data_IF_255380648723
#
_entry.id   IF_255380648723
#
_cell.length_a   1.000
_cell.length_b   1.000
_cell.length_c   1.000
_cell.angle_alpha   90.00
_cell.angle_beta   90.00
_cell.angle_gamma   90.00
#
_symmetry.space_group_name_H-M   'P 1'
#
loop_
_entity.id
_entity.type
_entity.pdbx_description
1 polymer ?
#
# COMPACT_ATOMS: atom_id res chain seq x y z
N UNK A 1 3.61 -10.34 41.52
CA UNK A 1 4.79 -10.56 40.90
C UNK A 1 3.62 -10.84 39.42
N UNK A 2 4.29 -10.61 38.39
CA UNK A 2 3.61 -10.88 36.96
C UNK A 2 4.74 -11.10 36.05
N UNK A 3 4.31 -12.09 35.44
CA UNK A 3 4.96 -12.78 34.05
C UNK A 3 4.47 -12.07 32.77
N UNK A 4 5.30 -11.10 32.04
CA UNK A 4 5.39 -10.37 30.56
C UNK A 4 5.73 -11.30 29.94
N UNK A 5 4.58 -11.23 29.64
CA UNK A 5 4.40 -12.41 27.63
C UNK A 5 4.58 -11.66 26.53
N UNK A 6 5.60 -11.82 25.60
CA UNK A 6 5.92 -11.58 24.34
C UNK A 6 5.32 -13.14 23.66
N UNK A 7 4.86 -12.69 22.57
CA UNK A 7 4.74 -13.94 21.31
C UNK A 7 5.19 -12.76 20.05
N UNK A 8 6.83 -13.74 19.50
CA UNK A 8 7.28 -13.39 18.66
C UNK A 8 7.62 -12.20 18.39
N UNK A 9 8.30 -11.42 19.80
CA UNK A 9 9.10 -10.47 20.62
C UNK A 9 8.00 -9.44 20.12
N UNK A 10 6.12 -9.27 20.61
CA UNK A 10 5.58 -7.98 20.55
C UNK A 10 4.71 -8.34 21.60
N UNK A 11 4.57 -7.22 22.58
CA UNK A 11 3.81 -7.71 23.69
C UNK A 11 2.36 -7.78 22.82
N UNK A 12 1.29 -8.82 23.19
CA UNK A 12 0.41 -9.17 22.82
C UNK A 12 -0.80 -9.53 23.82
N UNK A 13 -1.73 -9.23 23.79
CA UNK A 13 -3.30 -9.76 24.39
C UNK A 13 -3.49 -10.91 23.53
N UNK A 14 -2.71 -11.02 22.77
CA UNK A 14 -3.68 -12.26 21.82
C UNK A 14 -2.53 -12.76 21.05
N UNK A 15 -2.55 -14.55 21.04
CA UNK A 15 -1.39 -15.14 19.96
C UNK A 15 -2.06 -15.25 18.92
N UNK A 16 -1.63 -15.68 17.65
CA UNK A 16 -1.93 -16.07 16.48
C UNK A 16 -0.44 -17.20 16.52
N UNK A 17 -0.85 -18.65 16.05
CA UNK A 17 0.07 -19.53 15.68
C UNK A 17 -0.48 -19.87 13.86
N UNK A 18 0.64 -20.50 13.55
CA UNK A 18 -0.05 -21.34 12.17
C UNK A 18 0.08 -22.77 12.35
N UNK A 19 -1.14 -23.31 11.43
CA UNK A 19 -1.69 -24.42 12.00
C UNK A 19 -0.65 -25.31 10.92
N UNK A 20 -0.49 -26.51 11.14
CA UNK A 20 0.39 -27.38 10.15
C UNK A 20 -0.10 -27.25 8.89
N UNK A 21 0.70 -27.03 7.52
CA UNK A 21 0.53 -26.67 6.13
C UNK A 21 1.92 -27.80 5.40
N UNK A 22 1.61 -28.33 4.42
CA UNK A 22 2.39 -29.22 3.85
C UNK A 22 3.14 -30.18 4.49
N UNK A 23 2.86 -30.90 5.46
CA UNK A 23 3.64 -31.64 6.88
C UNK A 23 4.84 -30.58 7.46
N UNK A 24 4.62 -29.24 7.44
CA UNK A 24 5.15 -28.11 7.90
C UNK A 24 4.71 -27.67 9.29
N UNK A 25 5.52 -27.73 10.01
CA UNK A 25 5.26 -26.15 11.41
C UNK A 25 5.62 -25.18 11.03
N UNK A 26 4.98 -24.43 12.18
CA UNK A 26 5.72 -23.23 11.89
C UNK A 26 5.98 -22.49 13.14
N UNK A 27 7.35 -22.69 14.06
CA UNK A 27 7.39 -21.73 15.34
C UNK A 27 7.58 -20.57 15.25
N UNK A 28 6.62 -19.96 16.50
CA UNK A 28 6.78 -18.79 17.26
C UNK A 28 7.45 -18.71 18.58
N UNK A 29 7.61 -18.03 19.01
CA UNK A 29 8.82 -17.14 19.83
C UNK A 29 8.28 -17.01 20.92
N UNK A 30 7.73 -17.86 22.66
CA UNK A 30 7.35 -17.21 23.20
C UNK A 30 8.22 -16.32 24.24
N UNK A 31 8.14 -15.14 24.06
CA UNK A 31 8.87 -14.35 25.53
C UNK A 31 8.55 -14.16 26.49
N UNK A 32 9.25 -14.58 27.72
CA UNK A 32 8.72 -14.52 29.01
C UNK A 32 9.87 -13.60 29.65
N UNK A 33 9.25 -13.12 30.97
CA UNK A 33 10.12 -12.48 31.80
C UNK A 33 9.66 -11.64 32.89
N UNK A 34 9.70 -11.33 34.42
CA UNK A 34 9.31 -11.19 35.34
C UNK A 34 9.29 -9.53 35.34
N UNK A 35 7.91 -9.43 36.28
CA UNK A 35 8.36 -7.61 36.29
C UNK A 35 8.86 -7.35 37.56
N UNK A 36 9.46 -7.56 38.56
CA UNK A 36 10.18 -7.31 39.70
C UNK A 36 11.97 -8.11 39.15
N UNK A 37 11.79 -8.34 38.54
CA UNK A 37 13.23 -8.68 38.16
C UNK A 37 13.69 -9.92 38.64
N UNK A 38 13.59 -10.73 39.68
CA UNK A 38 13.35 -11.76 40.62
C UNK A 38 12.99 -12.83 39.69
N UNK A 39 14.24 -13.95 39.64
CA UNK A 39 14.20 -15.37 39.11
C UNK A 39 12.94 -16.12 39.44
N UNK A 40 12.33 -16.58 38.45
CA UNK A 40 11.56 -17.78 38.88
C UNK A 40 11.52 -19.06 38.20
N UNK A 41 11.28 -20.07 38.57
CA UNK A 41 11.09 -21.15 38.18
C UNK A 41 9.40 -21.57 37.68
N UNK A 42 8.74 -21.27 36.52
CA UNK A 42 7.69 -21.01 36.00
C UNK A 42 7.04 -21.99 34.83
N UNK A 43 5.86 -22.93 35.20
CA UNK A 43 5.89 -24.06 34.40
C UNK A 43 5.09 -23.25 33.15
N UNK A 44 4.97 -23.97 31.58
CA UNK A 44 3.90 -23.27 30.93
C UNK A 44 3.08 -24.13 30.10
N UNK A 45 1.95 -24.31 30.68
CA UNK A 45 0.57 -25.54 29.81
C UNK A 45 -0.30 -24.42 29.19
N UNK A 46 -0.46 -25.22 28.07
CA UNK A 46 -1.75 -24.96 27.09
C UNK A 46 -2.56 -25.64 27.55
N UNK A 47 -4.04 -25.07 27.52
CA UNK A 47 -5.43 -25.77 27.94
C UNK A 47 -5.51 -26.62 26.80
N UNK A 48 -6.03 -27.61 26.82
CA UNK A 48 -7.13 -28.73 26.00
C UNK A 48 -7.87 -27.54 25.34
N UNK A 49 -7.62 -27.26 23.61
CA UNK A 49 -8.26 -26.86 22.74
C UNK A 49 -8.40 -26.75 21.84
N UNK A 50 -8.34 -26.15 20.46
CA UNK A 50 -8.41 -27.17 19.25
C UNK A 50 -7.36 -26.54 18.65
N UNK A 51 -6.19 -26.15 19.29
CA UNK A 51 -5.58 -25.61 18.53
C UNK A 51 -3.93 -26.50 18.33
N UNK A 52 -4.33 -27.82 19.37
CA UNK A 52 -3.11 -28.44 20.20
C UNK A 52 -1.69 -27.97 20.01
N UNK A 53 -1.13 -27.55 20.82
CA UNK A 53 0.24 -26.66 21.37
C UNK A 53 1.43 -27.86 21.52
N UNK A 54 2.22 -27.58 21.00
CA UNK A 54 3.72 -28.54 21.16
C UNK A 54 4.67 -27.33 21.78
N UNK A 55 5.11 -27.45 23.12
CA UNK A 55 6.29 -26.46 23.78
C UNK A 55 7.37 -27.61 23.38
N UNK A 56 8.55 -26.82 23.12
CA UNK A 56 10.01 -26.83 23.17
C UNK A 56 10.14 -27.51 24.61
N UNK A 57 9.58 -26.31 25.66
CA UNK A 57 10.35 -26.51 26.89
C UNK A 57 8.97 -26.60 27.58
N UNK A 58 8.47 -27.23 28.83
CA UNK A 58 7.41 -26.71 29.52
C UNK A 58 7.15 -26.18 31.02
N UNK A 59 8.94 -26.17 31.11
CA UNK A 59 9.37 -25.53 32.49
C UNK A 59 10.52 -24.45 32.42
N UNK A 60 10.58 -23.67 32.49
CA UNK A 60 11.21 -22.35 32.29
C UNK A 60 12.25 -21.56 33.55
N UNK A 61 13.27 -21.36 33.52
CA UNK A 61 13.46 -20.10 34.75
C UNK A 61 13.76 -18.63 34.21
N UNK A 62 12.89 -17.64 34.83
CA UNK A 62 12.56 -16.56 34.32
C UNK A 62 13.18 -15.25 34.89
N UNK A 63 13.44 -14.29 34.30
CA UNK A 63 14.08 -13.15 35.15
C UNK A 63 13.97 -12.18 34.77
N UNK A 64 14.93 -10.67 34.86
CA UNK A 64 14.76 -9.63 34.66
C UNK A 64 14.97 -10.18 33.07
N UNK A 65 15.87 -10.48 32.51
CA UNK A 65 15.82 -10.71 30.51
C UNK A 65 15.03 -11.74 30.32
N UNK A 66 14.40 -11.17 29.10
CA UNK A 66 13.52 -12.05 28.94
C UNK A 66 14.11 -13.16 28.13
N UNK A 67 13.71 -14.97 28.52
CA UNK A 67 14.03 -16.07 28.03
C UNK A 67 12.90 -16.54 26.70
N UNK A 68 13.58 -16.95 26.00
CA UNK A 68 12.15 -17.59 24.62
C UNK A 68 12.10 -18.95 24.64
N UNK A 69 10.85 -19.66 24.92
CA UNK A 69 10.81 -20.82 24.23
C UNK A 69 9.78 -20.93 23.26
N UNK A 70 10.18 -22.00 22.25
CA UNK A 70 9.55 -22.44 20.87
C UNK A 70 8.24 -22.76 21.07
N UNK A 71 7.81 -22.40 20.63
CA UNK A 71 6.14 -23.36 20.80
C UNK A 71 5.24 -23.43 19.07
N UNK A 72 4.75 -24.33 18.83
CA UNK A 72 4.01 -24.12 17.55
C UNK A 72 2.29 -25.32 17.67
N UNK A 73 1.25 -24.89 16.49
CA UNK A 73 0.19 -25.54 16.85
C UNK A 73 0.51 -26.88 16.00
N UNK A 74 -0.47 -27.26 16.31
CA UNK A 74 0.04 -29.40 15.72
C UNK A 74 -1.57 -29.43 15.15
N UNK A 75 -2.47 -28.65 14.85
CA UNK A 75 -4.10 -28.82 14.71
C UNK A 75 -4.64 -27.01 14.42
N UNK A 76 -5.39 -26.67 13.87
CA UNK A 76 -6.37 -25.52 13.61
C UNK A 76 -6.83 -25.38 14.39
N UNK A 77 -7.17 -24.13 15.33
CA UNK A 77 -8.38 -23.43 15.88
C UNK A 77 -9.76 -23.36 15.30
N UNK A 78 -10.64 -24.46 16.54
CA UNK A 78 -12.12 -24.93 16.16
C UNK A 78 -13.01 -23.41 16.56
N UNK A 79 -12.73 -22.76 16.99
CA UNK A 79 -12.88 -21.03 17.05
C UNK A 79 -11.59 -20.14 17.61
N UNK A 80 -11.94 -18.98 17.61
CA UNK A 80 -11.07 -17.31 17.96
C UNK A 80 -10.96 -17.99 19.65
N UNK A 81 -9.61 -17.14 19.72
CA UNK A 81 -8.93 -17.79 20.53
C UNK A 81 -9.47 -19.03 21.91
N UNK A 82 -10.10 -20.26 20.83
CA UNK A 82 -10.17 -21.28 22.25
C UNK A 82 -8.80 -22.31 22.73
N UNK A 83 -7.56 -21.78 22.26
CA UNK A 83 -6.81 -22.21 23.36
C UNK A 83 -6.36 -21.24 24.43
N UNK A 84 -6.07 -21.85 25.30
CA UNK A 84 -4.97 -20.52 26.46
C UNK A 84 -3.87 -21.22 26.92
N UNK A 85 -2.88 -20.38 26.96
CA UNK A 85 -1.26 -20.85 27.28
C UNK A 85 -1.10 -20.05 28.55
N UNK A 86 -0.95 -20.72 29.22
CA UNK A 86 -1.06 -20.41 31.13
C UNK A 86 0.36 -20.39 31.21
N UNK A 87 1.50 -19.43 32.53
CA UNK A 87 2.43 -19.72 33.04
C UNK A 87 2.06 -19.38 34.11
N UNK A 88 2.26 -20.80 34.73
CA UNK A 88 1.96 -20.76 36.32
C UNK A 88 3.75 -21.23 37.52
N UNK A 89 3.67 -20.36 38.30
CA UNK A 89 4.37 -20.48 39.18
C UNK A 89 3.84 -20.74 40.60
N UNK A 90 4.71 -22.15 41.02
CA UNK A 90 3.99 -22.96 42.13
C UNK A 90 2.41 -23.42 42.22
N UNK A 91 2.19 -23.42 40.68
CA UNK A 91 0.23 -23.77 40.52
C UNK A 91 -0.28 -22.90 40.62
N UNK A 92 0.08 -21.04 40.74
CA UNK A 92 -0.23 -20.19 40.64
C UNK A 92 -0.90 -19.78 39.14
N UNK A 93 -1.39 -18.86 38.66
CA UNK A 93 -2.14 -18.20 36.83
C UNK A 93 -0.93 -17.12 37.12
N UNK A 94 0.73 -17.04 36.81
CA UNK A 94 0.75 -15.31 37.28
C UNK A 94 0.49 -14.69 35.63
N UNK A 95 0.20 -15.67 34.59
CA UNK A 95 -0.03 -14.88 33.08
C UNK A 95 -0.96 -15.95 32.74
N UNK A 96 -2.00 -15.08 31.47
CA UNK A 96 -2.29 -16.04 30.31
C UNK A 96 -2.34 -15.46 28.98
N UNK A 97 -2.01 -15.94 27.63
CA UNK A 97 -2.38 -15.49 26.97
C UNK A 97 -3.58 -16.84 25.46
N UNK A 98 -4.66 -16.02 25.60
CA UNK A 98 -5.41 -16.82 24.58
C UNK A 98 -4.71 -16.78 23.27
N UNK A 99 -4.55 -17.81 22.30
CA UNK A 99 -4.15 -18.63 21.25
C UNK A 99 -5.20 -18.63 20.39
N UNK A 100 -4.96 -18.34 18.83
CA UNK A 100 -5.57 -18.90 17.80
C UNK A 100 -4.65 -19.39 16.85
N UNK A 101 -4.77 -20.81 16.45
CA UNK A 101 -3.83 -21.40 15.40
C UNK A 101 -4.99 -21.32 14.00
N UNK A 102 -4.28 -20.68 12.78
CA UNK A 102 -5.01 -20.35 11.86
C UNK A 102 -4.62 -20.74 10.63
N UNK A 103 -5.50 -21.48 10.15
CA UNK A 103 -5.02 -21.90 8.36
C UNK A 103 -4.58 -20.68 7.29
N UNK A 104 -4.04 -20.69 6.58
CA UNK A 104 -4.23 -19.95 5.14
C UNK A 104 -4.02 -18.44 5.56
N UNK A 105 -3.06 -17.83 6.05
CA UNK A 105 -2.59 -16.47 6.13
C UNK A 105 -2.51 -15.53 5.22
N UNK A 106 -3.29 -14.68 5.10
CA UNK A 106 -2.45 -13.31 4.15
C UNK A 106 -2.29 -12.95 4.65
N UNK A 107 -1.43 -11.37 3.71
CA UNK A 107 -1.19 -10.39 4.46
C UNK A 107 -2.39 -8.90 3.96
N UNK A 108 -2.96 -8.43 4.58
CA UNK A 108 -3.65 -6.97 4.54
C UNK A 108 -2.97 -6.05 4.28
N UNK A 109 -3.19 -4.97 3.49
CA UNK A 109 -2.36 -3.83 4.02
C UNK A 109 -3.19 -2.05 3.26
N UNK A 110 -3.21 -1.23 4.12
CA UNK A 110 -4.07 -0.49 3.46
C UNK A 110 -2.66 0.93 3.94
N UNK A 111 -3.59 2.21 3.29
CA UNK A 111 -3.04 3.57 3.40
C UNK A 111 -2.96 4.57 2.28
N UNK A 112 -2.17 5.31 2.73
CA UNK A 112 -2.09 6.40 1.45
C UNK A 112 -0.83 6.49 0.33
N UNK A 113 -1.30 6.49 -1.43
CA UNK A 113 -0.08 6.35 -1.79
C UNK A 113 0.37 7.88 -2.57
N UNK A 114 1.36 8.33 -3.49
CA UNK A 114 1.77 9.25 -4.11
C UNK A 114 1.55 8.80 -5.66
N UNK A 115 0.89 9.36 -6.31
CA UNK A 115 1.81 9.22 -7.62
C UNK A 115 1.70 10.68 -8.68
N UNK A 116 2.65 10.34 -9.69
CA UNK A 116 3.11 11.64 -10.03
C UNK A 116 3.49 11.40 -11.48
N UNK A 117 3.27 12.50 -12.83
CA UNK A 117 3.53 11.90 -14.09
C UNK A 117 4.97 12.23 -14.60
N UNK A 118 5.14 11.38 -15.73
CA UNK A 118 6.00 11.95 -16.74
C UNK A 118 5.80 13.55 -17.21
N UNK A 119 6.56 13.85 -16.44
CA UNK A 119 6.41 15.76 -17.05
C UNK A 119 8.18 15.47 -18.06
N UNK A 120 7.84 16.38 -19.61
CA UNK A 120 8.44 16.87 -20.41
C UNK A 120 8.45 17.48 -21.67
N UNK A 121 9.01 17.95 -22.40
CA UNK A 121 8.56 18.03 -23.55
C UNK A 121 8.32 17.32 -24.64
N UNK A 122 8.62 15.97 -25.07
CA UNK A 122 8.25 14.96 -26.07
C UNK A 122 6.92 14.75 -25.84
N UNK A 123 6.37 14.24 -26.63
CA UNK A 123 4.83 13.88 -27.06
C UNK A 123 4.09 12.95 -26.38
N UNK A 124 4.93 11.82 -25.84
CA UNK A 124 4.26 10.91 -24.55
C UNK A 124 4.44 11.19 -22.86
N UNK A 125 5.05 12.30 -23.17
CA UNK A 125 5.31 13.48 -22.07
C UNK A 125 4.42 14.22 -21.65
N UNK A 126 3.56 14.69 -20.94
CA UNK A 126 2.87 15.80 -20.90
C UNK A 126 3.41 17.25 -20.42
N UNK A 127 3.48 18.10 -21.36
CA UNK A 127 4.33 19.34 -20.74
C UNK A 127 3.68 19.81 -19.40
N UNK A 128 4.52 20.06 -18.77
CA UNK A 128 3.90 20.80 -17.13
C UNK A 128 2.54 21.64 -17.45
N UNK A 129 1.51 20.55 -17.25
CA UNK A 129 0.00 21.27 -16.63
C UNK A 129 -0.78 21.72 -18.25
N UNK A 130 -0.54 21.28 -19.19
CA UNK A 130 -0.73 21.41 -20.95
C UNK A 130 -2.28 21.24 -21.02
N UNK A 131 -2.27 19.85 -20.73
CA UNK A 131 -3.17 18.98 -21.37
C UNK A 131 -3.48 17.32 -20.44
N UNK A 132 -2.91 17.24 -19.71
CA UNK A 132 -3.21 16.19 -19.47
C UNK A 132 -4.13 15.68 -17.59
N UNK A 133 -4.19 14.71 -17.25
CA UNK A 133 -4.83 13.98 -15.94
C UNK A 133 -4.40 14.73 -14.39
N UNK A 134 -2.59 15.16 -14.78
CA UNK A 134 -2.56 15.80 -13.27
C UNK A 134 -1.66 16.95 -14.29
N UNK A 135 -1.76 17.93 -13.16
CA UNK A 135 -0.60 19.33 -13.22
C UNK A 135 -0.17 18.93 -12.04
N UNK A 136 2.00 19.63 -12.28
CA UNK A 136 2.61 19.82 -11.58
C UNK A 136 3.26 21.37 -11.49
N UNK A 137 3.56 21.27 -9.77
CA UNK A 137 4.09 22.43 -9.36
C UNK A 137 4.93 23.02 -9.89
N UNK A 138 5.89 24.34 -9.43
CA UNK A 138 7.05 24.73 -10.00
C UNK A 138 7.73 24.28 -9.13
N UNK A 139 8.94 23.51 -9.07
CA UNK A 139 10.40 22.85 -8.49
C UNK A 139 10.12 21.63 -8.28
N UNK A 140 8.84 21.16 -8.85
CA UNK A 140 8.83 19.43 -8.43
C UNK A 140 9.35 19.09 -9.51
N UNK A 141 10.05 17.67 -9.10
CA UNK A 141 11.40 17.12 -9.83
C UNK A 141 10.16 15.99 -11.03
N UNK A 142 11.10 15.92 -12.03
CA UNK A 142 10.30 15.30 -13.01
C UNK A 142 10.22 13.99 -12.94
N UNK A 143 9.50 13.28 -13.45
CA UNK A 143 9.54 11.55 -13.69
C UNK A 143 10.72 11.02 -14.50
N UNK A 144 10.16 11.51 -15.76
CA UNK A 144 11.13 10.91 -16.81
C UNK A 144 12.72 12.06 -17.13
N UNK A 145 13.66 11.55 -17.60
CA UNK A 145 14.35 11.77 -18.38
C UNK A 145 14.25 12.75 -18.98
N UNK A 146 14.50 13.70 -19.80
CA UNK A 146 14.00 15.07 -20.55
C UNK A 146 14.72 14.96 -22.02
N UNK A 147 13.88 14.62 -22.92
CA UNK A 147 14.11 14.22 -24.50
C UNK A 147 12.98 13.45 -25.15
N UNK A 148 13.09 13.10 -26.30
CA UNK A 148 12.26 12.32 -27.30
C UNK A 148 12.60 10.98 -27.45
N UNK A 149 11.70 10.33 -26.26
CA UNK A 149 11.46 9.01 -25.49
C UNK A 149 10.61 8.23 -26.61
N UNK A 150 10.26 7.81 -27.42
CA UNK A 150 9.23 6.81 -27.94
C UNK A 150 9.42 5.71 -27.17
N UNK A 151 8.57 5.57 -26.04
CA UNK A 151 8.60 3.98 -24.79
C UNK A 151 8.04 3.13 -25.41
N UNK A 152 9.51 2.63 -26.21
CA UNK A 152 9.58 1.01 -27.10
C UNK A 152 10.63 0.02 -25.81
N UNK A 153 10.52 0.71 -24.73
CA UNK A 153 10.72 -0.37 -23.91
C UNK A 153 10.52 -0.10 -22.20
N UNK A 154 9.61 -0.53 -21.35
CA UNK A 154 8.83 -0.30 -20.37
C UNK A 154 10.19 -0.54 -18.88
N UNK A 155 11.37 -1.03 -19.40
CA UNK A 155 12.46 -1.18 -18.78
C UNK A 155 13.77 0.19 -18.64
N UNK A 156 13.31 1.13 -20.12
CA UNK A 156 14.33 1.70 -20.10
C UNK A 156 13.87 2.84 -20.04
N UNK A 157 12.34 3.27 -20.86
CA UNK A 157 12.26 4.92 -21.27
C UNK A 157 10.54 4.28 -20.58
N UNK A 158 10.63 4.66 -18.79
CA UNK A 158 9.19 4.85 -18.55
C UNK A 158 8.90 6.27 -18.73
N UNK A 159 7.60 5.92 -19.11
CA UNK A 159 6.26 7.05 -19.63
C UNK A 159 5.00 6.63 -18.90
N UNK A 160 4.24 7.42 -18.07
CA UNK A 160 3.34 7.46 -17.12
C UNK A 160 3.15 8.64 -15.91
N UNK A 161 2.97 7.09 -14.95
CA UNK A 161 2.72 7.68 -13.36
C UNK A 161 3.36 7.35 -12.92
N UNK A 162 4.36 7.27 -12.11
CA UNK A 162 5.24 6.71 -10.77
C UNK A 162 4.09 6.45 -9.91
N UNK A 163 4.43 5.49 -9.31
CA UNK A 163 3.50 5.27 -7.65
C UNK A 163 4.52 4.89 -6.61
N UNK A 164 4.02 5.62 -5.40
CA UNK A 164 5.07 5.56 -4.37
C UNK A 164 4.04 4.79 -3.35
N UNK A 165 4.41 4.18 -2.39
CA UNK A 165 3.59 4.17 -1.20
C UNK A 165 4.41 4.94 0.23
N UNK A 166 5.67 5.15 0.41
CA UNK A 166 6.49 5.89 1.34
C UNK A 166 7.35 6.49 0.45
N UNK A 167 8.16 7.96 1.08
CA UNK A 167 8.84 8.38 0.67
C UNK A 167 8.70 9.20 -0.88
N UNK A 168 7.60 10.06 -0.55
CA UNK A 168 7.01 11.14 -1.53
C UNK A 168 8.62 11.75 -2.18
N UNK A 169 8.23 11.88 -3.18
CA UNK A 169 8.77 12.84 -4.27
C UNK A 169 9.14 14.10 -3.64
N UNK A 170 7.56 14.64 -2.94
CA UNK A 170 7.72 16.23 -2.57
C UNK A 170 6.49 16.12 -1.61
N UNK A 171 6.54 16.41 -0.60
CA UNK A 171 5.56 16.91 0.10
C UNK A 171 4.80 19.01 -0.50
N UNK A 172 3.91 18.48 -0.43
CA UNK A 172 2.86 19.45 -0.63
C UNK A 172 2.34 19.90 0.60
N UNK A 173 2.03 21.18 0.79
CA UNK A 173 1.86 21.73 2.04
C UNK A 173 0.48 22.13 1.98
N UNK A 174 -0.09 21.16 3.36
CA UNK A 174 -1.62 20.91 3.80
C UNK A 174 -2.07 19.73 3.64
N UNK A 175 -1.18 19.08 3.14
CA UNK A 175 -1.24 17.25 2.47
C UNK A 175 -0.57 16.63 3.31
N UNK A 176 -1.91 15.75 3.99
CA UNK A 176 -1.49 14.39 4.80
C UNK A 176 -0.20 13.55 3.73
N UNK A 177 0.70 13.05 4.99
CA UNK A 177 2.10 11.64 4.59
C UNK A 177 1.03 10.73 3.55
N UNK A 178 1.66 10.20 2.83
CA UNK A 178 1.79 8.95 2.29
C UNK A 178 2.54 8.03 3.75
N UNK A 179 1.85 6.76 2.95
CA UNK A 179 2.36 5.55 4.25
C UNK A 179 1.52 4.31 3.63
N UNK A 180 1.91 3.22 3.78
CA UNK A 180 1.10 1.73 3.91
C UNK A 180 1.48 0.70 4.51
N UNK A 181 1.19 0.65 5.47
CA UNK A 181 1.58 -0.97 6.35
C UNK A 181 0.36 -1.77 6.35
N UNK A 182 0.81 -3.20 6.64
CA UNK A 182 0.09 -4.17 7.09
C UNK A 182 -0.80 -4.16 8.20
N UNK A 183 -2.15 -3.90 8.13
CA UNK A 183 -3.04 -3.47 9.08
C UNK A 183 -3.69 -5.00 9.79
N UNK A 184 -3.60 -5.98 9.05
CA UNK A 184 -3.96 -6.93 9.44
C UNK A 184 -3.51 -8.28 8.51
N UNK A 185 -3.36 -9.56 9.55
CA UNK A 185 -3.13 -10.81 8.99
C UNK A 185 -4.68 -11.62 8.91
N UNK A 186 -5.64 -11.73 7.86
CA UNK A 186 -6.95 -12.42 7.43
C UNK A 186 -6.07 -13.94 7.27
N UNK A 187 -6.86 -14.40 7.90
CA UNK A 187 -6.53 -16.31 8.13
C UNK A 187 -7.82 -16.82 8.42
N UNK A 188 -8.00 -18.10 8.19
CA UNK A 188 -9.43 -18.96 8.05
C UNK A 188 -9.15 -19.88 10.19
N UNK A 189 -10.13 -19.65 10.79
CA UNK A 189 -10.69 -20.32 12.04
C UNK A 189 -11.77 -21.12 11.75
N UNK A 190 -11.92 -22.25 11.81
CA UNK A 190 -13.04 -23.19 11.79
C UNK A 190 -13.53 -23.06 10.19
N UNK A 191 -13.11 -22.83 9.23
CA UNK A 191 -13.74 -22.62 7.47
C UNK A 191 -13.99 -20.88 7.43
N UNK A 192 -13.86 -20.38 8.90
CA UNK A 192 -14.10 -18.41 8.66
C UNK A 192 -13.13 -17.78 8.32
N UNK A 193 -12.99 -16.86 7.27
CA UNK A 193 -12.00 -16.01 7.16
C UNK A 193 -12.18 -14.86 7.97
N UNK A 194 -11.13 -14.54 9.00
CA UNK A 194 -11.57 -13.67 9.80
C UNK A 194 -9.92 -12.32 10.12
N UNK A 195 -10.37 -11.34 9.89
CA UNK A 195 -8.94 -10.26 10.27
C UNK A 195 -8.25 -10.38 12.06
N UNK A 196 -7.42 -10.61 11.99
CA UNK A 196 -6.41 -10.70 13.40
C UNK A 196 -5.08 -9.63 13.09
N UNK A 197 -5.45 -8.17 14.07
CA UNK A 197 -4.79 -7.02 14.10
C UNK A 197 -3.76 -7.15 15.36
N UNK A 198 -3.31 -8.29 15.64
CA UNK A 198 -2.13 -8.34 16.69
C UNK A 198 -1.61 -9.68 16.28
N UNK A 199 -0.80 -10.09 17.38
CA UNK A 199 -0.02 -11.62 17.57
C UNK A 199 0.73 -11.83 16.17
N UNK A 200 1.39 -10.94 15.22
CA UNK A 200 2.02 -11.63 14.37
C UNK A 200 3.08 -10.14 14.34
N UNK A 201 4.37 -10.10 13.87
CA UNK A 201 5.21 -8.83 13.66
C UNK A 201 5.03 -8.07 12.00
N UNK A 202 4.40 -8.90 11.66
CA UNK A 202 4.07 -8.67 9.85
C UNK A 202 3.22 -7.45 10.46
N UNK A 203 2.25 -7.78 11.42
CA UNK A 203 0.98 -6.29 11.60
C UNK A 203 2.51 -4.91 11.84
N UNK A 204 1.62 -3.64 11.00
CA UNK A 204 2.45 -2.49 10.94
C UNK A 204 3.69 -2.52 10.00
N UNK A 205 4.18 -3.88 9.73
CA UNK A 205 5.29 -3.55 9.16
C UNK A 205 4.96 -2.80 7.64
N UNK A 206 5.85 -1.82 6.91
CA UNK A 206 5.78 -0.99 6.17
C UNK A 206 5.49 -1.66 4.43
N UNK A 207 4.94 -1.45 3.59
CA UNK A 207 4.83 -2.16 2.09
C UNK A 207 4.72 -1.30 1.38
N UNK A 208 5.67 -1.38 0.56
CA UNK A 208 6.47 -0.31 -0.32
C UNK A 208 6.47 -1.23 -1.72
N UNK A 209 6.45 -0.21 -2.85
CA UNK A 209 6.68 -0.96 -4.50
C UNK A 209 8.00 -0.47 -4.29
N UNK A 210 8.56 -1.07 -5.17
CA UNK A 210 9.80 -0.86 -5.66
C UNK A 210 10.05 0.85 -6.62
N UNK A 211 11.36 1.50 -6.02
CA UNK A 211 11.11 3.02 -6.41
C UNK A 211 11.15 3.38 -7.72
N UNK A 212 11.41 2.23 -9.12
CA UNK A 212 11.14 2.66 -10.00
C UNK A 212 9.61 2.28 -10.87
N UNK A 213 8.60 1.62 -9.87
CA UNK A 213 7.64 1.07 -10.36
C UNK A 213 6.61 1.89 -10.83
N UNK A 214 5.93 2.23 -11.78
CA UNK A 214 4.91 3.13 -12.72
C UNK A 214 3.67 2.49 -13.27
N UNK A 215 2.49 3.30 -13.06
CA UNK A 215 1.65 2.99 -14.16
C UNK A 215 2.27 3.23 -15.54
N UNK A 216 2.04 2.75 -16.38
CA UNK A 216 2.66 2.32 -17.88
C UNK A 216 1.40 2.80 -18.98
N UNK A 217 1.60 4.06 -18.89
CA UNK A 217 0.60 5.05 -19.96
C UNK A 217 1.56 4.92 -21.40
N UNK A 218 0.78 4.60 -22.73
CA UNK A 218 1.66 5.18 -23.46
C UNK A 218 0.70 6.03 -24.85
N UNK A 219 -0.89 5.64 -24.55
CA UNK A 219 -2.00 6.22 -25.25
C UNK A 219 -2.19 7.82 -24.95
N UNK A 220 -1.92 8.59 -26.34
CA UNK A 220 -1.98 8.35 -27.77
C UNK A 220 -0.53 7.98 -28.26
N UNK A 221 -0.81 7.32 -29.27
CA UNK A 221 0.55 7.65 -30.07
C UNK A 221 1.01 8.71 -31.19
N UNK A 222 1.76 8.92 -31.21
CA UNK A 222 2.39 10.15 -31.82
C UNK A 222 2.46 9.72 -33.35
N UNK A 223 1.12 10.50 -33.77
CA UNK A 223 1.35 10.19 -35.80
C UNK A 223 2.55 9.90 -36.23
N UNK A 224 3.48 10.84 -36.00
CA UNK A 224 4.52 10.99 -36.54
C UNK A 224 5.83 9.61 -36.49
N UNK A 225 5.30 9.28 -35.04
CA UNK A 225 6.11 8.03 -34.59
C UNK A 225 6.05 6.91 -35.45
N UNK A 226 4.26 6.60 -35.32
CA UNK A 226 3.64 5.96 -36.23
C UNK A 226 4.01 5.58 -37.72
N UNK A 227 3.85 7.15 -38.34
CA UNK A 227 4.66 7.20 -39.67
C UNK A 227 5.60 6.37 -39.92
N UNK A 228 6.85 7.15 -38.39
CA UNK A 228 7.77 5.87 -38.82
C UNK A 228 8.56 4.85 -38.50
N UNK A 229 7.38 4.53 -38.11
CA UNK A 229 7.30 2.84 -37.46
C UNK A 229 8.01 2.51 -35.63
N UNK A 230 7.69 3.72 -35.40
CA UNK A 230 8.11 3.94 -34.05
C UNK A 230 7.26 3.29 -32.80
N UNK A 231 6.82 2.23 -32.82
CA UNK A 231 5.97 1.95 -31.66
C UNK A 231 6.12 1.59 -30.51
N UNK A 232 5.41 2.36 -29.33
CA UNK A 232 5.76 2.16 -28.31
C UNK A 232 5.47 0.50 -27.49
N UNK A 233 5.76 0.53 -26.42
CA UNK A 233 5.89 -1.31 -25.91
C UNK A 233 4.68 -1.81 -26.57
N UNK A 234 3.28 -0.78 -25.14
CA UNK A 234 2.55 -0.90 -25.16
C UNK A 234 1.58 -0.05 -25.12
N UNK A 235 0.00 -0.40 -25.51
CA UNK A 235 -1.30 0.85 -25.21
C UNK A 235 -2.39 0.02 -24.59
N UNK A 236 -2.34 1.07 -23.17
CA UNK A 236 -3.67 0.72 -22.31
C UNK A 236 -4.33 2.11 -22.55
N UNK A 237 -5.81 1.66 -22.52
CA UNK A 237 -6.61 2.98 -22.21
C UNK A 237 -6.50 3.14 -20.68
N UNK A 238 -6.91 4.55 -20.52
CA UNK A 238 -7.08 4.97 -19.21
C UNK A 238 -7.76 3.91 -17.85
N UNK A 239 -6.69 3.57 -17.04
CA UNK A 239 -7.79 2.92 -15.98
C UNK A 239 -7.08 1.41 -16.12
N UNK A 240 -6.35 1.12 -17.31
CA UNK A 240 -5.57 -0.39 -17.96
C UNK A 240 -4.61 -0.12 -17.75
N UNK A 241 -3.90 0.64 -17.61
CA UNK A 241 -2.35 0.57 -17.34
C UNK A 241 -2.24 -0.14 -16.66
N UNK A 242 -1.19 -1.31 -17.03
CA UNK A 242 -0.11 -1.99 -15.83
C UNK A 242 0.93 -1.39 -14.90
N UNK A 243 1.29 -1.64 -13.65
CA UNK A 243 2.12 -1.62 -13.05
C UNK A 243 3.64 -2.03 -13.40
N UNK A 244 4.59 -1.15 -14.43
CA UNK A 244 5.98 -1.44 -15.28
C UNK A 244 6.34 -1.27 -13.73
N UNK A 245 7.69 -2.41 -14.16
CA UNK A 245 9.00 -2.36 -13.21
C UNK A 245 8.23 -3.07 -11.48
N UNK A 246 7.25 -3.67 -11.42
CA UNK A 246 6.78 -3.97 -10.44
C UNK A 246 7.48 -4.75 -9.98
N UNK A 247 8.08 -4.15 -8.15
CA UNK A 247 8.21 -5.13 -6.99
C UNK A 247 7.90 -4.78 -6.01
N UNK A 248 7.13 -5.61 -5.14
CA UNK A 248 6.69 -5.67 -4.03
C UNK A 248 8.17 -5.51 -2.81
N UNK A 249 7.70 -4.64 -1.58
CA UNK A 249 8.42 -4.97 -0.86
C UNK A 249 7.58 -4.75 0.90
N UNK A 250 8.19 -5.85 2.22
CA UNK A 250 7.68 -5.62 2.63
C UNK A 250 8.69 -5.67 4.42
N UNK A 251 8.58 -4.70 5.33
CA UNK A 251 9.28 -5.02 6.27
C UNK A 251 11.01 -4.92 5.88
N UNK A 252 11.40 -3.58 5.57
CA UNK A 252 12.45 -3.25 5.08
C UNK A 252 13.23 -4.77 3.83
N UNK A 253 12.47 -5.51 3.34
CA UNK A 253 13.10 -6.41 2.52
C UNK A 253 12.47 -7.82 3.43
N UNK A 254 12.12 -8.19 5.05
CA UNK A 254 11.69 -9.46 4.94
C UNK A 254 10.83 -10.46 4.22
N UNK A 255 10.09 -9.46 3.21
CA UNK A 255 9.81 -10.32 2.62
C UNK A 255 9.70 -9.06 0.37
N UNK A 256 10.01 -9.59 -0.34
CA UNK A 256 10.10 -8.99 -1.25
C UNK A 256 10.04 -9.77 -2.69
N UNK A 257 9.87 -9.30 -4.19
CA UNK A 257 9.76 -10.25 -5.45
C UNK A 257 9.16 -9.00 -6.23
N UNK A 258 9.22 -9.16 -7.45
CA UNK A 258 9.04 -8.85 -8.93
C UNK A 258 7.83 -9.64 -9.38
N UNK A 259 7.24 -8.78 -10.76
CA UNK A 259 6.32 -10.00 -11.28
C UNK A 259 7.41 -10.58 -12.61
N UNK A 260 7.31 -11.86 -12.82
CA UNK A 260 7.59 -12.42 -14.24
C UNK A 260 7.28 -11.95 -15.61
N UNK A 261 8.35 -11.46 -16.30
CA UNK A 261 8.02 -10.80 -18.19
C UNK A 261 8.22 -11.40 -18.47
N UNK A 262 7.72 -11.81 -20.00
CA UNK A 262 8.54 -12.28 -20.97
C UNK A 262 9.10 -11.35 -21.83
N UNK A 263 9.66 -12.16 -22.72
CA UNK A 263 10.89 -10.98 -23.39
C UNK A 263 9.81 -9.72 -24.74
N UNK A 264 10.52 -8.73 -24.85
CA UNK A 264 9.59 -7.75 -25.79
C UNK A 264 10.65 -7.85 -26.80
N UNK A 265 10.13 -7.24 -28.20
CA UNK A 265 10.94 -6.93 -29.63
C UNK A 265 10.18 -5.49 -30.01
N UNK A 266 10.93 -4.50 -29.88
CA UNK A 266 10.13 -3.25 -30.78
C UNK A 266 9.34 -3.38 -31.60
N UNK A 267 8.75 -2.35 -32.08
CA UNK A 267 8.26 -2.17 -33.29
C UNK A 267 7.86 -3.67 -33.88
N UNK A 268 7.01 -4.69 -33.01
CA UNK A 268 6.48 -5.15 -34.46
C UNK A 268 4.92 -5.33 -34.53
N UNK A 269 4.34 -4.73 -33.41
CA UNK A 269 2.85 -4.71 -33.34
C UNK A 269 2.33 -3.76 -32.46
N UNK A 270 0.90 -3.14 -32.25
CA UNK A 270 0.32 -2.58 -31.81
C UNK A 270 -0.15 -3.23 -30.73
N UNK A 271 0.40 -3.52 -29.27
CA UNK A 271 -0.51 -4.64 -28.36
C UNK A 271 -0.74 -4.06 -26.69
N UNK A 272 -1.45 -4.74 -26.51
CA UNK A 272 -1.63 -3.97 -24.64
C UNK A 272 -1.15 -4.64 -24.03
N UNK A 273 -1.01 -6.10 -24.69
CA UNK A 273 0.01 -7.15 -23.83
C UNK A 273 1.29 -7.83 -24.77
N UNK A 274 2.18 -7.12 -25.16
CA UNK A 274 3.03 -7.62 -26.07
C UNK A 274 4.40 -8.35 -25.40
N UNK A 275 4.14 -8.84 -24.45
CA UNK A 275 5.22 -10.16 -23.46
C UNK A 275 3.95 -11.29 -23.21
N UNK A 276 4.91 -12.32 -23.27
CA UNK A 276 4.25 -13.73 -22.92
C UNK A 276 5.70 -14.69 -22.10
N UNK A 277 5.38 -14.96 -20.65
CA UNK A 277 4.09 -14.46 -19.74
C UNK A 277 4.15 -12.94 -19.44
N UNK A 278 2.99 -12.30 -19.31
CA UNK A 278 2.76 -11.00 -18.36
C UNK A 278 2.17 -11.19 -17.03
N UNK A 279 2.84 -11.27 -15.90
CA UNK A 279 2.07 -11.37 -15.04
C UNK A 279 2.27 -9.78 -13.92
N UNK A 280 2.58 -9.17 -14.40
CA UNK A 280 2.68 -7.41 -13.53
C UNK A 280 0.90 -7.06 -13.21
N UNK A 281 0.65 -6.94 -12.15
CA UNK A 281 -0.61 -5.92 -11.63
C UNK A 281 -1.06 -4.86 -13.11
N UNK A 282 -1.86 -5.75 -12.84
CA UNK A 282 -3.29 -4.76 -14.09
C UNK A 282 -4.77 -4.30 -13.69
N UNK A 283 -5.28 -3.11 -14.32
CA UNK A 283 -6.59 -3.11 -13.75
C UNK A 283 -7.21 -3.11 -14.98
N UNK A 284 -8.75 -3.21 -15.17
CA UNK A 284 -9.37 -3.32 -16.37
C UNK A 284 -10.75 -2.44 -16.18
N UNK A 285 -9.68 -1.50 -15.82
CA UNK A 285 -10.95 0.25 -16.64
C UNK A 285 -10.97 0.59 -14.37
N UNK A 286 -11.69 1.51 -15.29
CA UNK A 286 -12.24 2.12 -13.58
C UNK A 286 -13.63 1.83 -13.07
N UNK A 287 -13.91 1.94 -11.93
CA UNK A 287 -14.72 1.55 -11.10
C UNK A 287 -15.56 1.99 -9.91
N UNK A 288 -16.56 2.25 -10.21
CA UNK A 288 -16.99 2.86 -8.77
C UNK A 288 -17.27 2.13 -7.48
N UNK A 289 -16.44 2.96 -5.97
CA UNK A 289 -16.49 2.32 -4.78
C UNK A 289 -17.75 1.70 -4.82
N UNK A 290 -17.87 0.15 -3.60
CA UNK A 290 -18.82 -0.42 -3.48
C UNK A 290 -19.01 0.38 -2.01
N UNK A 291 -20.27 -0.16 -1.82
CA UNK A 291 -20.84 0.19 -0.74
C UNK A 291 -20.13 0.27 0.57
N UNK A 292 -19.55 -1.11 0.71
CA UNK A 292 -18.44 -1.93 2.09
C UNK A 292 -17.58 -1.28 1.74
N UNK A 293 -16.71 -0.65 0.40
CA UNK A 293 -15.44 0.00 0.54
C UNK A 293 -15.74 1.70 0.96
N UNK A 294 -16.74 2.12 0.65
CA UNK A 294 -17.33 3.32 1.22
C UNK A 294 -17.16 3.07 2.62
N UNK A 295 -18.04 2.24 3.23
CA UNK A 295 -17.74 2.07 4.55
C UNK A 295 -16.81 2.30 5.34
N UNK A 296 -15.63 1.36 5.06
CA UNK A 296 -14.57 1.16 5.32
C UNK A 296 -13.63 1.99 5.40
N UNK A 297 -13.78 3.09 4.10
CA UNK A 297 -12.86 4.01 3.60
C UNK A 297 -13.75 5.68 3.66
N UNK A 298 -14.82 6.36 4.18
CA UNK A 298 -15.12 7.17 4.63
C UNK A 298 -14.16 8.60 3.26
N UNK A 299 -15.13 9.20 2.89
CA UNK A 299 -14.12 10.28 2.43
C UNK A 299 -15.44 11.12 1.70
N UNK A 300 -15.35 12.49 1.75
CA UNK A 300 -16.00 13.78 1.30
C UNK A 300 -16.46 13.79 0.10
N UNK A 301 -17.42 13.98 -0.60
CA UNK A 301 -17.50 14.39 -2.24
C UNK A 301 -16.84 15.29 -2.85
N UNK A 302 -16.37 15.05 -3.90
CA UNK A 302 -15.63 16.29 -4.65
C UNK A 302 -15.51 17.49 -4.26
N UNK A 303 -17.14 17.81 -4.62
CA UNK A 303 -16.89 19.51 -4.00
C UNK A 303 -16.84 19.62 -2.27
N UNK A 304 -17.29 19.03 -1.43
CA UNK A 304 -16.24 19.10 0.10
C UNK A 304 -15.05 19.02 -0.02
N UNK A 305 -14.06 18.12 -0.33
CA UNK A 305 -12.73 17.51 -0.36
C UNK A 305 -12.57 19.53 -0.99
N UNK A 306 -12.99 19.64 -2.35
CA UNK A 306 -12.06 21.23 -2.89
C UNK A 306 -12.80 22.39 -2.26
N UNK A 307 -13.85 22.64 -1.37
CA UNK A 307 -13.66 23.11 -0.76
C UNK A 307 -13.24 23.37 0.56
N UNK A 308 -13.22 22.48 1.52
CA UNK A 308 -12.37 22.11 2.22
C UNK A 308 -10.47 22.67 1.73
N UNK A 309 -10.17 22.21 0.67
CA UNK A 309 -8.54 22.49 0.14
C UNK A 309 -8.49 23.89 -0.13
N UNK A 310 -10.17 24.21 -0.58
CA UNK A 310 -9.81 25.69 -0.55
C UNK A 310 -9.69 26.82 0.43
N UNK A 311 -10.26 26.70 1.08
CA UNK A 311 -10.48 27.23 2.55
C UNK A 311 -8.70 27.25 3.39
N UNK A 312 -8.37 25.99 3.32
CA UNK A 312 -6.91 25.82 3.88
C UNK A 312 -5.88 26.62 3.04
N UNK A 313 -6.03 26.90 2.04
CA UNK A 313 -4.66 27.48 0.79
C UNK A 313 -5.07 28.57 1.00
N UNK A 314 -6.27 28.97 0.34
CA UNK A 314 -6.61 30.54 0.48
C UNK A 314 -6.14 31.89 1.46
N UNK A 315 -5.82 31.14 2.77
CA UNK A 315 -5.13 31.99 3.84
C UNK A 315 -3.92 32.66 3.59
N UNK A 316 -2.78 30.84 2.92
CA UNK A 316 -1.82 31.27 3.11
C UNK A 316 -1.25 32.18 1.61
N UNK A 317 -2.55 31.95 0.63
CA UNK A 317 -2.13 32.78 -0.38
C UNK A 317 -2.12 34.33 -0.47
N UNK A 318 -3.16 34.89 0.27
CA UNK A 318 -3.35 35.72 0.78
C UNK A 318 -2.12 36.29 1.90
N UNK A 319 -1.62 35.38 2.95
CA UNK A 319 -0.64 35.94 3.51
C UNK A 319 0.62 36.17 2.29
N UNK A 320 1.04 35.22 1.38
CA UNK A 320 2.11 35.85 0.58
C UNK A 320 2.02 37.10 -0.09
N UNK A 321 0.76 37.64 -0.49
CA UNK A 321 0.66 38.51 -1.02
C UNK A 321 0.49 39.44 -0.38
N UNK A 322 -0.26 39.50 0.85
CA UNK A 322 0.21 41.01 1.68
C UNK A 322 1.84 40.94 2.23
N UNK A 323 2.57 40.22 1.93
CA UNK A 323 3.80 40.10 2.40
C UNK A 323 4.73 40.72 1.17
N UNK A 324 4.30 41.04 0.09
CA UNK A 324 4.72 41.47 -1.23
C UNK A 324 5.32 40.43 -1.53
N UNK A 325 4.96 39.15 -1.68
CA UNK A 325 5.89 37.73 -2.22
C UNK A 325 4.95 37.13 -3.81
N UNK A 326 4.40 37.97 -4.23
CA UNK A 326 3.34 38.02 -5.23
C UNK A 326 4.55 37.31 -6.57
N UNK A 327 5.48 37.56 -6.37
CA UNK A 327 6.90 36.62 -8.01
C UNK A 327 7.54 35.71 -7.06
N UNK A 328 6.85 35.22 -6.05
CA UNK A 328 7.87 33.34 -5.33
C UNK A 328 7.32 32.61 -6.35
N UNK A 329 7.98 31.35 -5.98
CA UNK A 329 7.39 30.44 -6.52
C UNK A 329 5.79 29.77 -5.89
N UNK A 330 6.14 30.09 -3.91
CA UNK A 330 4.98 29.68 -3.15
C UNK A 330 3.67 30.03 -3.84
N UNK A 331 3.92 31.58 -4.25
CA UNK A 331 2.92 32.83 -4.40
C UNK A 331 2.00 31.55 -5.51
N UNK A 332 3.22 31.68 -6.83
CA UNK A 332 2.22 30.97 -7.98
C UNK A 332 2.21 29.78 -8.00
N UNK A 333 2.85 28.80 -6.87
CA UNK A 333 1.66 27.43 -6.89
C UNK A 333 0.77 27.29 -6.18
N UNK A 334 0.38 28.05 -5.21
CA UNK A 334 -1.07 28.05 -4.40
C UNK A 334 -2.21 28.90 -5.10
N UNK A 335 -1.45 29.97 -6.28
CA UNK A 335 -2.75 30.28 -7.22
C UNK A 335 -3.32 29.13 -8.35
N UNK A 336 -1.99 28.68 -8.75
CA UNK A 336 -2.14 27.02 -9.53
C UNK A 336 -3.12 26.31 -8.99
N UNK A 337 -2.90 25.81 -7.52
CA UNK A 337 -3.67 24.91 -7.08
C UNK A 337 -4.91 25.26 -6.44
N UNK A 338 -5.02 26.25 -6.24
CA UNK A 338 -6.81 26.99 -5.99
C UNK A 338 -7.33 27.23 -7.27
N UNK A 339 -6.83 27.70 -8.58
CA UNK A 339 -7.11 27.55 -9.90
C UNK A 339 -7.74 26.31 -10.45
N UNK A 340 -6.90 25.17 -10.17
CA UNK A 340 -7.63 24.14 -10.24
C UNK A 340 -8.85 23.36 -9.39
N UNK A 341 -8.73 24.00 -8.16
CA UNK A 341 -9.99 23.54 -7.61
C UNK A 341 -11.54 24.17 -7.45
N UNK A 342 -11.20 25.43 -8.10
CA UNK A 342 -11.97 26.56 -8.72
C UNK A 342 -13.07 25.98 -9.17
N UNK A 343 -13.52 24.79 -10.41
CA UNK A 343 -14.34 24.03 -10.45
C UNK A 343 -14.90 23.30 -9.97
N UNK A 344 -14.81 22.74 -8.64
CA UNK A 344 -15.47 21.92 -7.85
C UNK A 344 -15.93 22.06 -6.75
N UNK A 345 -15.71 23.71 -6.31
CA UNK A 345 -16.19 24.51 -5.50
C UNK A 345 -17.87 24.84 -5.31
N UNK A 346 -18.56 25.33 -4.65
CA UNK A 346 -19.51 26.22 -4.99
C UNK A 346 -19.64 27.25 -5.60
N UNK A 347 -20.60 27.61 -6.27
CA UNK A 347 -20.39 28.43 -7.54
C UNK A 347 -20.61 30.16 -6.64
N UNK A 348 -21.43 30.20 -5.57
CA UNK A 348 -20.67 31.21 -5.06
C UNK A 348 -19.59 31.66 -4.32
N UNK A 349 -18.83 30.71 -3.97
CA UNK A 349 -17.58 30.60 -3.21
C UNK A 349 -17.02 31.08 -4.45
N UNK A 350 -16.69 30.06 -5.23
CA UNK A 350 -15.80 30.37 -6.51
C UNK A 350 -15.66 32.25 -7.05
N UNK A 351 -17.29 32.66 -7.59
CA UNK A 351 -17.83 33.66 -7.91
C UNK A 351 -17.22 34.92 -6.92
N UNK A 352 -16.97 34.65 -5.72
CA UNK A 352 -16.20 35.25 -4.96
C UNK A 352 -14.61 35.65 -4.23
N UNK A 353 -14.03 34.42 -4.88
CA UNK A 353 -13.01 34.38 -4.55
C UNK A 353 -12.13 34.73 -5.86
N UNK A 354 -13.07 34.95 -6.62
CA UNK A 354 -12.91 35.36 -8.58
C UNK A 354 -12.70 37.15 -8.48
N UNK A 355 -13.88 37.55 -7.77
CA UNK A 355 -14.13 39.01 -7.22
C UNK A 355 -13.32 39.67 -6.65
N UNK A 356 -12.45 38.58 -5.50
CA UNK A 356 -11.31 39.50 -4.68
C UNK A 356 -10.43 39.16 -5.35
N UNK A 357 -9.65 38.36 -6.17
CA UNK A 357 -8.38 37.82 -6.52
C UNK A 357 -7.86 38.03 -7.89
N UNK A 358 -8.60 37.99 -8.53
CA UNK A 358 -8.74 37.93 -10.07
C UNK A 358 -7.76 39.08 -10.68
N UNK A 359 -7.54 39.91 -9.92
CA UNK A 359 -6.62 41.17 -10.36
C UNK A 359 -5.36 40.82 -10.16
N UNK A 360 -5.12 39.87 -9.28
CA UNK A 360 -3.55 39.09 -8.68
C UNK A 360 -3.46 38.12 -9.70
N UNK A 361 -4.09 38.07 -10.50
CA UNK A 361 -3.69 36.95 -11.32
C UNK A 361 -4.91 35.08 -11.27
N UNK A 362 -5.88 35.44 -10.21
CA UNK A 362 -6.14 34.21 -9.73
C UNK A 362 -7.55 34.47 -11.09
N UNK A 363 -7.20 32.32 -11.09
CA UNK A 363 -8.24 32.55 -12.68
C UNK A 363 -8.34 30.61 -12.41
N UNK A 364 -10.03 30.38 -13.11
CA UNK A 364 -10.30 29.14 -13.15
C UNK A 364 -9.59 28.60 -13.82
N UNK A 365 -8.93 27.20 -13.27
CA UNK A 365 -8.00 26.61 -14.42
C UNK A 365 -8.83 25.11 -14.87
N UNK A 366 -8.05 24.07 -15.79
CA UNK A 366 -8.44 22.78 -15.88
C UNK A 366 -9.02 21.50 -14.82
N UNK A 367 -10.22 21.34 -14.62
CA UNK A 367 -10.79 20.63 -13.02
C UNK A 367 -9.95 19.69 -13.60
N UNK A 368 -9.30 18.93 -12.35
CA UNK A 368 -9.29 17.10 -12.25
C UNK A 368 -10.24 16.63 -13.20
N UNK A 369 -9.49 15.14 -13.60
CA UNK A 369 -10.61 14.38 -14.57
C UNK A 369 -11.82 14.10 -13.36
N UNK A 370 -13.08 14.16 -13.20
CA UNK A 370 -14.32 13.76 -12.61
C UNK A 370 -14.22 12.44 -12.47
N UNK A 371 -14.25 11.45 -12.99
CA UNK A 371 -14.03 9.99 -12.71
C UNK A 371 -12.96 9.01 -11.64
N UNK A 372 -11.86 10.73 -11.58
CA UNK A 372 -11.01 9.84 -10.67
C UNK A 372 -11.65 9.79 -8.96
N UNK A 373 -12.42 10.72 -8.29
CA UNK A 373 -12.82 10.85 -7.41
C UNK A 373 -14.46 9.92 -7.54
N UNK A 374 -14.78 8.90 -5.97
CA UNK A 374 -15.54 7.95 -6.16
C UNK A 374 -15.29 6.72 -6.84
N UNK A 375 -14.25 6.61 -7.92
CA UNK A 375 -13.80 5.67 -8.87
C UNK A 375 -12.89 4.74 -7.86
N UNK A 376 -12.30 3.96 -8.81
CA UNK A 376 -11.10 3.20 -8.14
C UNK A 376 -10.69 2.37 -8.99
N UNK A 377 -9.31 2.13 -9.25
CA UNK A 377 -8.37 0.95 -9.95
C UNK A 377 -8.04 -0.44 -9.63
N UNK A 378 -8.52 -1.67 -10.02
CA UNK A 378 -8.12 -2.30 -9.52
C UNK A 378 -6.99 -3.50 -9.77
N UNK A 379 -5.96 -3.25 -9.25
CA UNK A 379 -4.62 -4.00 -10.05
C UNK A 379 -4.70 -5.60 -9.60
N UNK A 380 -4.55 -6.33 -10.23
CA UNK A 380 -4.09 -7.86 -10.14
C UNK A 380 -3.52 -8.54 -11.06
N UNK A 381 -2.42 -9.52 -10.15
CA UNK A 381 -0.68 -9.68 -10.75
C UNK A 381 -0.33 -10.89 -9.77
N UNK A 382 0.89 -10.90 -10.27
CA UNK A 382 1.69 -11.96 -9.20
C UNK A 382 2.99 -11.78 -8.55
N UNK A 383 3.43 -11.82 -7.17
CA UNK A 383 4.53 -11.84 -6.81
C UNK A 383 5.29 -13.20 -7.55
N UNK A 384 6.31 -13.55 -8.60
CA UNK A 384 6.04 -14.80 -8.63
C UNK A 384 8.23 -14.77 -9.56
N UNK A 385 8.93 -13.83 -9.27
CA UNK A 385 10.35 -13.33 -9.51
C UNK A 385 10.64 -13.05 -8.56
N UNK A 386 12.35 -13.51 -8.37
CA UNK A 386 12.59 -12.97 -7.67
C UNK A 386 12.45 -12.57 -6.34
N UNK A 387 11.57 -13.82 -5.99
CA UNK A 387 11.10 -13.53 -4.49
C UNK A 387 12.49 -14.26 -3.55
N UNK A 388 12.18 -13.31 -2.41
CA UNK A 388 13.15 -13.23 -1.21
C UNK A 388 12.45 -13.19 0.14
N UNK A 389 12.68 -14.49 1.05
CA UNK A 389 11.92 -14.49 2.54
C UNK A 389 12.69 -14.12 3.45
N UNK A 390 12.63 -13.20 4.48
CA UNK A 390 13.28 -13.76 5.32
C UNK A 390 12.24 -14.63 6.57
N UNK A 391 12.48 -15.68 6.81
CA UNK A 391 11.43 -16.37 7.95
C UNK A 391 11.69 -16.24 9.32
N UNK A 392 12.92 -15.59 9.54
CA UNK A 392 13.00 -15.20 10.89
C UNK A 392 12.33 -14.27 11.49
N UNK A 393 11.65 -13.51 10.75
CA UNK A 393 10.68 -12.24 11.05
C UNK A 393 9.19 -12.46 11.61
N UNK A 394 8.85 -13.18 11.15
CA UNK A 394 7.48 -13.76 11.21
C UNK A 394 6.90 -15.38 10.91
N UNK A 395 6.12 -15.85 11.72
CA UNK A 395 5.86 -17.40 11.43
C UNK A 395 4.66 -17.28 10.31
N UNK A 396 4.12 -16.22 9.87
CA UNK A 396 3.12 -15.78 8.57
C UNK A 396 4.39 -15.90 7.42
N UNK A 397 5.00 -15.00 7.81
CA UNK A 397 7.06 -15.39 6.25
C UNK A 397 7.22 -16.60 6.17
N UNK A 398 7.16 -17.97 7.56
CA UNK A 398 7.93 -18.64 7.46
C UNK A 398 6.82 -19.49 6.42
N UNK A 399 5.64 -19.50 7.01
CA UNK A 399 4.53 -19.85 5.63
C UNK A 399 4.68 -19.81 4.43
N UNK A 400 5.02 -18.39 4.41
CA UNK A 400 4.51 -17.72 3.03
C UNK A 400 6.18 -18.28 2.14
N UNK A 401 7.39 -19.03 3.19
CA UNK A 401 8.32 -19.56 2.59
C UNK A 401 8.18 -20.97 1.46
N UNK A 402 6.69 -21.02 2.03
CA UNK A 402 6.44 -22.67 1.17
C UNK A 402 5.66 -22.46 -0.20
N UNK A 403 5.74 -21.18 -0.74
CA UNK A 403 5.25 -21.13 -1.81
C UNK A 403 6.45 -20.65 -2.93
N UNK A 404 6.48 -20.26 -4.43
CA UNK A 404 7.43 -19.68 -5.04
C UNK A 404 6.45 -18.10 -5.64
N UNK A 405 5.28 -18.57 -5.81
CA UNK A 405 4.34 -17.31 -6.20
C UNK A 405 3.54 -16.87 -5.76
N UNK A 406 3.18 -15.22 -5.33
CA UNK A 406 1.45 -15.10 -4.07
C UNK A 406 0.79 -14.22 -5.60
N UNK A 407 -0.06 -13.98 -5.05
CA UNK A 407 -1.53 -13.30 -5.85
C UNK A 407 -1.45 -12.07 -5.04
N UNK A 408 -1.20 -10.71 -5.97
CA UNK A 408 -1.42 -9.56 -5.73
C UNK A 408 -2.48 -8.55 -6.03
N UNK A 409 -2.93 -8.34 -4.89
CA UNK A 409 -3.95 -7.06 -5.45
C UNK A 409 -3.70 -5.60 -4.21
N UNK A 410 -4.24 -4.68 -5.49
CA UNK A 410 -3.90 -3.17 -4.72
C UNK A 410 -4.96 -2.30 -6.00
N UNK A 411 -5.45 -2.02 -4.69
CA UNK A 411 -6.80 -1.16 -5.36
C UNK A 411 -6.69 0.69 -4.18
N UNK A 412 -6.47 1.37 -6.02
CA UNK A 412 -6.05 2.86 -5.90
C UNK A 412 -7.78 3.55 -6.42
N UNK A 413 -7.77 4.32 -5.24
CA UNK A 413 -9.07 4.82 -5.03
C UNK A 413 -9.07 6.65 -4.48
N UNK A 414 -9.91 7.25 -4.22
CA UNK A 414 -10.02 8.66 -4.45
C UNK A 414 -8.74 9.39 -4.83
N UNK A 415 -8.22 9.64 -5.61
CA UNK A 415 -7.22 10.14 -6.40
C UNK A 415 -7.40 11.48 -6.55
N UNK A 416 -6.88 12.71 -6.15
CA UNK A 416 -6.74 14.01 -6.51
C UNK A 416 -5.22 14.51 -6.65
N UNK A 417 -5.40 15.43 -7.97
CA UNK A 417 -4.05 15.79 -8.49
C UNK A 417 -3.57 16.87 -7.89
N UNK A 418 -4.54 17.80 -6.42
CA UNK A 418 -3.85 18.88 -6.18
C UNK A 418 -3.26 18.06 -4.68
N UNK A 419 -3.09 16.72 -4.51
CA UNK A 419 -2.49 16.25 -3.12
C UNK A 419 -1.77 15.63 -4.42
N UNK A 420 -1.43 14.82 -5.22
CA UNK A 420 -0.99 14.11 -5.95
C UNK A 420 -1.21 12.47 -5.12
N UNK A 421 -2.03 12.48 -4.32
CA UNK A 421 -2.08 11.14 -3.51
C UNK A 421 -3.86 11.14 -3.35
N UNK A 422 -3.78 9.83 -2.77
CA UNK A 422 -5.12 8.86 -2.87
C UNK A 422 -4.97 7.87 -1.71
N UNK A 423 -6.00 6.98 -1.62
CA UNK A 423 -6.07 6.08 -0.76
C UNK A 423 -5.88 4.85 -1.65
N UNK A 424 -5.14 3.82 -0.40
CA UNK A 424 -5.10 2.45 -0.99
C UNK A 424 -5.54 1.21 -0.33
N UNK A 425 -5.82 0.25 -0.51
CA UNK A 425 -5.83 -0.80 0.36
C UNK A 425 -5.18 -2.19 -0.60
N UNK A 426 -5.06 -3.21 -0.16
CA UNK A 426 -4.40 -4.66 -0.82
C UNK A 426 -4.31 -5.55 -0.16
N UNK A 427 -3.76 -6.82 -0.83
CA UNK A 427 -2.98 -8.33 -0.49
C UNK A 427 -2.55 -8.94 -1.02
N UNK A 428 -1.78 -9.78 -0.25
CA UNK A 428 -0.88 -10.65 -0.81
C UNK A 428 -1.36 -12.12 -0.35
N UNK A 429 -1.30 -13.19 -1.14
CA UNK A 429 -2.10 -14.41 -0.94
C UNK A 429 -1.62 -15.46 -1.62
N UNK A 430 -0.98 -16.51 -1.11
CA UNK A 430 0.09 -17.45 -1.60
C UNK A 430 -0.79 -18.31 -1.72
N UNK A 431 -2.24 -18.55 -1.96
CA UNK A 431 -3.04 -20.05 -2.63
C UNK A 431 -3.95 -19.38 -4.07
N UNK A 432 -4.75 -17.84 -3.52
CA UNK A 432 -5.49 -17.98 -4.22
C UNK A 432 -5.83 -16.20 -4.54
N UNK A 433 -6.61 -16.21 -5.65
CA UNK A 433 -6.49 -14.22 -5.99
C UNK A 433 -7.27 -13.64 -4.64
N UNK A 434 -6.74 -12.72 -3.80
CA UNK A 434 -7.86 -11.86 -3.15
C UNK A 434 -8.76 -11.15 -3.52
N UNK A 435 -9.46 -11.72 -2.46
CA UNK A 435 -10.89 -10.75 -3.08
C UNK A 435 -10.83 -9.63 -2.55
N UNK A 436 -11.77 -8.27 -2.84
CA UNK A 436 -12.12 -7.19 -2.88
C UNK A 436 -12.72 -7.72 -1.23
N UNK A 437 -13.09 -5.85 -1.00
CA UNK A 437 -13.53 -5.93 0.36
C UNK A 437 -15.05 -5.20 -0.14
N UNK A 438 -16.02 -6.60 0.59
CA UNK A 438 -17.38 -6.42 0.38
C UNK A 438 -18.40 -6.86 1.60
#
# INVERSE_FOLDING_TARGET
MAILITLNGAETAKGILIAPFGGSTFPAKLGLRSDDGKTYSVDIEASDGGADIELEQTTVEVGEEEVFVNLHATAASMARDDTILRILNEGSIEAALPITAVENPRIFFDGRFETRFSTGAGFYNAPRGGTGWMWVLEDEPDFVPAGDVVPDRIDKKPVGRQVRFHNAAIDRPHVSPIGVTVQSVIATVNGVSEPFTEGDPVIGMSVQLGADTYFASNQPIDPDDRAAGRLPEERHQDGEQPLANFEFILGDDAFSGGSQTGPFVPGTTESSSPRDPDFRPYANGLEPLNAAEGTAYPFPTLQGFAEARVNVLLPDYVELKEAGQADTVAFRNLQTRIGHLLPDVPAALRDQILADHAADGMQVLGRNPPFTWGNKEVYRGMINDQVMIDTSQSPVLDYFSRFESFHFLSVFFNFHTDECRGGIYGSVDPLSEPPLIR
#
